data_IF_255281643418
#
_entry.id   IF_255281643418
#
_cell.length_a   1.000
_cell.length_b   1.000
_cell.length_c   1.000
_cell.angle_alpha   90.00
_cell.angle_beta   90.00
_cell.angle_gamma   90.00
#
_symmetry.space_group_name_H-M   'P 1'
#
loop_
_entity.id
_entity.type
_entity.pdbx_description
1 polymer ?
#
# COMPACT_ATOMS: atom_id res chain seq x y z
N UNK A 1 -22.47 -1.76 36.50
CA UNK A 1 -23.56 0.10 36.35
C UNK A 1 -24.57 0.82 36.42
N UNK A 2 -25.73 0.82 36.40
CA UNK A 2 -26.38 2.07 35.56
C UNK A 2 -26.90 2.26 33.95
N UNK A 3 -27.99 1.16 33.66
CA UNK A 3 -28.77 1.82 33.34
C UNK A 3 -29.56 3.09 33.57
N UNK A 4 -29.43 3.73 32.52
CA UNK A 4 -30.99 5.11 32.63
C UNK A 4 -31.49 5.93 31.17
N UNK A 5 -32.57 5.45 30.72
CA UNK A 5 -33.06 6.31 30.28
C UNK A 5 -33.71 7.56 30.63
N UNK A 6 -33.73 8.40 29.63
CA UNK A 6 -35.11 9.78 30.22
C UNK A 6 -35.90 9.49 29.50
N UNK A 7 -37.54 8.74 29.31
CA UNK A 7 -38.76 9.43 29.76
C UNK A 7 -39.05 10.62 28.92
N UNK A 8 -40.63 10.75 29.14
CA UNK A 8 -41.12 11.52 28.01
C UNK A 8 -41.73 12.58 28.96
N UNK A 9 -42.62 13.97 28.48
CA UNK A 9 -43.00 14.83 28.82
C UNK A 9 -45.10 14.54 29.11
N UNK A 10 -45.54 14.21 29.72
CA UNK A 10 -46.63 14.32 30.23
C UNK A 10 -47.22 15.98 29.61
N UNK A 11 -48.81 15.61 28.93
CA UNK A 11 -49.86 16.68 29.35
C UNK A 11 -50.17 17.85 29.46
N UNK A 12 -50.74 18.57 28.72
CA UNK A 12 -51.35 19.75 29.48
C UNK A 12 -52.81 19.30 28.94
N UNK A 13 -54.24 19.67 29.82
CA UNK A 13 -55.55 19.60 28.90
C UNK A 13 -56.73 20.31 28.67
N UNK A 14 -57.49 19.75 27.97
CA UNK A 14 -59.15 20.12 27.60
C UNK A 14 -59.06 21.71 27.48
N UNK A 15 -60.47 21.61 26.04
CA UNK A 15 -61.76 21.72 26.06
C UNK A 15 -62.59 21.06 25.70
N UNK A 16 -63.43 20.12 25.86
CA UNK A 16 -64.72 19.78 25.07
C UNK A 16 -66.04 21.05 25.30
N UNK A 17 -66.81 21.20 24.95
CA UNK A 17 -68.22 21.56 25.41
C UNK A 17 -68.97 21.29 24.79
N UNK A 18 -69.61 20.00 25.54
CA UNK A 18 -70.75 19.78 25.24
C UNK A 18 -71.96 20.36 26.63
N UNK A 19 -72.85 20.83 26.22
CA UNK A 19 -73.94 21.21 27.23
C UNK A 19 -75.62 20.99 26.34
N UNK A 20 -75.96 20.12 26.37
CA UNK A 20 -77.68 20.06 26.06
C UNK A 20 -78.61 20.57 27.49
N UNK A 21 -79.54 21.16 27.00
CA UNK A 21 -80.74 21.39 27.48
C UNK A 21 -81.69 22.36 28.35
N UNK A 22 -82.76 22.64 27.13
CA UNK A 22 -83.63 23.38 27.62
C UNK A 22 -84.70 23.33 28.81
N UNK A 23 -85.50 24.22 29.19
CA UNK A 23 -86.88 24.96 28.76
C UNK A 23 -87.41 26.26 28.73
N UNK A 24 -88.14 26.62 28.31
CA UNK A 24 -88.88 27.43 28.33
C UNK A 24 -90.06 28.10 27.91
N UNK A 25 -91.47 27.40 27.86
CA UNK A 25 -92.55 28.01 27.38
C UNK A 25 -92.83 29.81 27.61
N UNK A 26 -93.49 30.00 25.99
CA UNK A 26 -94.46 30.84 26.26
C UNK A 26 -95.63 30.50 24.67
N UNK A 27 -96.47 29.93 25.14
CA UNK A 27 -97.49 30.42 24.21
C UNK A 27 -98.04 31.87 24.26
N UNK A 28 -97.88 32.75 23.24
CA UNK A 28 -99.01 33.59 22.47
C UNK A 28 -99.39 33.40 21.11
N UNK A 29 -101.12 32.28 21.18
CA UNK A 29 -101.54 32.84 20.13
C UNK A 29 -102.09 33.99 19.65
N UNK A 30 -101.76 34.55 18.41
CA UNK A 30 -103.04 35.47 17.67
C UNK A 30 -103.20 34.78 16.68
N UNK A 31 -104.46 34.26 16.29
CA UNK A 31 -105.58 34.39 14.64
C UNK A 31 -105.32 35.53 13.91
N UNK A 32 -104.94 35.33 12.76
CA UNK A 32 -105.46 35.87 11.89
C UNK A 32 -105.72 35.58 10.17
N UNK A 33 -107.06 34.91 9.64
CA UNK A 33 -106.81 34.15 8.55
C UNK A 33 -107.03 35.24 7.30
N UNK A 34 -105.90 34.79 6.44
CA UNK A 34 -105.67 35.73 5.37
C UNK A 34 -105.95 34.14 4.12
N UNK A 35 -106.81 34.36 3.51
CA UNK A 35 -107.41 33.44 2.83
C UNK A 35 -106.92 33.61 1.42
N UNK A 36 -105.43 33.44 0.95
CA UNK A 36 -105.34 33.85 -0.90
C UNK A 36 -104.65 32.44 -1.86
N UNK A 37 -105.58 32.12 -2.20
CA UNK A 37 -105.48 31.00 -2.86
C UNK A 37 -104.37 31.20 -4.17
N UNK A 38 -103.49 30.78 -3.19
CA UNK A 38 -102.22 31.06 -4.46
C UNK A 38 -102.12 29.13 -5.16
N UNK A 39 -102.24 29.66 -6.75
CA UNK A 39 -102.48 28.23 -7.60
C UNK A 39 -101.90 27.24 -7.03
N UNK A 40 -102.52 26.21 -7.41
CA UNK A 40 -102.04 24.46 -7.24
C UNK A 40 -100.89 24.11 -7.97
N UNK A 41 -99.55 24.56 -7.71
CA UNK A 41 -98.87 23.55 -8.12
C UNK A 41 -98.58 22.49 -8.36
N UNK A 42 -99.26 21.81 -9.07
CA UNK A 42 -98.57 20.13 -8.82
C UNK A 42 -97.25 19.69 -8.33
N UNK A 43 -96.86 19.58 -6.72
CA UNK A 43 -96.01 19.18 -7.22
C UNK A 43 -95.96 17.80 -7.82
N UNK A 44 -95.57 17.37 -8.56
CA UNK A 44 -94.92 16.35 -9.24
C UNK A 44 -94.13 15.80 -8.69
N UNK A 45 -93.72 14.93 -7.40
CA UNK A 45 -93.04 14.42 -6.10
C UNK A 45 -91.87 13.52 -7.27
N UNK A 46 -91.44 14.30 -7.76
CA UNK A 46 -90.05 13.42 -8.88
C UNK A 46 -89.02 13.42 -7.97
N UNK A 47 -89.00 12.38 -7.44
CA UNK A 47 -87.66 11.85 -6.47
C UNK A 47 -86.46 12.73 -7.16
N UNK A 48 -86.21 13.69 -5.37
CA UNK A 48 -84.91 13.78 -4.66
C UNK A 48 -84.79 13.40 -3.23
N UNK A 49 -85.33 12.32 -3.26
CA UNK A 49 -85.20 11.15 -2.05
C UNK A 49 -83.76 10.66 -2.59
N UNK A 50 -82.79 11.16 -1.98
CA UNK A 50 -81.42 10.25 -2.05
C UNK A 50 -81.93 9.24 -1.50
N UNK A 51 -81.78 7.64 -2.68
CA UNK A 51 -81.86 6.38 -2.38
C UNK A 51 -81.01 6.08 -1.36
N UNK A 52 -81.41 6.09 -0.08
CA UNK A 52 -80.70 5.15 0.79
C UNK A 52 -79.96 4.30 0.36
N UNK A 53 -80.79 2.74 -1.07
CA UNK A 53 -80.34 2.14 -1.17
C UNK A 53 -78.99 2.44 -2.29
N UNK A 54 -79.13 3.53 -2.86
CA UNK A 54 -78.17 3.81 -3.71
C UNK A 54 -76.79 4.06 -2.94
N UNK A 55 -76.74 5.02 -1.83
CA UNK A 55 -75.23 5.30 -0.83
C UNK A 55 -75.39 4.01 -0.31
N UNK A 56 -75.83 3.09 0.33
CA UNK A 56 -75.44 1.69 0.18
C UNK A 56 -75.03 1.03 -0.13
N UNK A 57 -74.97 1.04 -2.04
CA UNK A 57 -74.30 0.66 -2.59
C UNK A 57 -73.09 0.86 -2.92
N UNK A 58 -73.07 2.31 -3.43
CA UNK A 58 -71.91 2.97 -3.63
C UNK A 58 -70.67 2.82 -2.22
N UNK A 59 -71.28 2.65 -1.12
CA UNK A 59 -70.56 2.31 0.34
C UNK A 59 -69.97 1.19 0.53
N UNK A 60 -71.01 0.20 -0.09
CA UNK A 60 -70.37 -1.04 -0.21
C UNK A 60 -68.97 -1.60 -1.58
N UNK A 61 -69.15 -0.84 -2.43
CA UNK A 61 -68.60 -0.53 -3.86
C UNK A 61 -66.88 0.08 -2.97
N UNK A 62 -66.96 1.51 -2.35
CA UNK A 62 -66.09 1.79 -1.86
C UNK A 62 -65.12 1.13 -1.01
N UNK A 63 -65.64 0.62 0.04
CA UNK A 63 -65.48 -0.82 1.01
C UNK A 63 -64.62 -2.17 0.28
N UNK A 64 -65.36 -2.39 -0.94
CA UNK A 64 -64.64 -3.41 -1.74
C UNK A 64 -63.47 -2.94 -2.18
N UNK A 65 -63.32 -1.80 -3.27
CA UNK A 65 -62.21 -0.97 -3.81
C UNK A 65 -60.95 -0.88 -2.69
N UNK A 66 -61.63 -0.46 -1.52
CA UNK A 66 -60.37 -0.11 -0.35
C UNK A 66 -59.76 -1.58 0.46
N UNK A 67 -60.70 -2.65 0.38
CA UNK A 67 -60.05 -3.96 0.42
C UNK A 67 -59.39 -4.68 -0.69
N UNK A 68 -59.39 -4.53 -1.54
CA UNK A 68 -58.75 -4.93 -2.60
C UNK A 68 -57.46 -4.16 -3.11
N UNK A 69 -57.62 -2.33 -2.47
CA UNK A 69 -55.95 -1.89 -2.54
C UNK A 69 -55.47 -1.92 -1.33
N UNK A 70 -56.08 -2.36 0.15
CA UNK A 70 -54.92 -3.02 1.00
C UNK A 70 -54.96 -4.84 0.49
N UNK A 71 -55.39 -5.27 0.22
CA UNK A 71 -54.64 -6.57 -0.26
C UNK A 71 -53.53 -6.63 -1.54
N UNK A 72 -53.95 -5.65 -2.14
CA UNK A 72 -52.55 -5.08 -3.09
C UNK A 72 -51.10 -4.74 -2.68
N UNK A 73 -51.64 -3.76 -1.50
CA UNK A 73 -50.47 -2.70 -1.22
C UNK A 73 -49.61 -3.85 -0.12
N UNK A 74 -50.53 -4.89 0.94
CA UNK A 74 -49.87 -5.86 1.32
C UNK A 74 -49.18 -6.75 0.63
N UNK A 75 -49.98 -6.98 -0.49
CA UNK A 75 -48.98 -8.16 -2.01
C UNK A 75 -47.68 -7.54 -1.76
N UNK A 76 -47.45 -6.19 -2.29
CA UNK A 76 -45.89 -5.57 -2.82
C UNK A 76 -45.80 -5.29 -1.46
N UNK A 77 -45.61 -4.90 -0.61
CA UNK A 77 -44.80 -4.70 0.61
C UNK A 77 -44.18 -6.48 0.83
N UNK A 78 -45.23 -7.23 0.38
CA UNK A 78 -44.56 -8.70 0.70
C UNK A 78 -43.55 -8.87 0.02
N UNK A 79 -43.45 -8.22 -1.77
CA UNK A 79 -42.63 -9.07 -2.30
C UNK A 79 -41.25 -7.68 -2.57
N UNK A 80 -41.66 -6.22 -2.16
CA UNK A 80 -40.07 -5.61 -1.80
C UNK A 80 -39.67 -6.27 -0.91
N UNK A 81 -39.84 -6.85 0.33
CA UNK A 81 -39.45 -7.38 1.80
C UNK A 81 -38.82 -8.99 0.94
N UNK A 82 -39.28 -9.67 0.06
CA UNK A 82 -38.31 -10.61 -0.48
C UNK A 82 -37.10 -9.93 -1.42
N UNK A 83 -37.34 -9.37 -2.09
CA UNK A 83 -36.63 -8.71 -2.82
C UNK A 83 -35.73 -8.11 -2.32
N UNK A 84 -35.44 -7.09 -1.24
CA UNK A 84 -34.69 -6.46 -0.27
C UNK A 84 -34.07 -7.57 0.16
N UNK A 85 -34.34 -8.92 0.46
CA UNK A 85 -33.77 -10.41 1.36
C UNK A 85 -32.90 -10.61 0.84
N UNK A 86 -33.26 -10.85 -0.54
CA UNK A 86 -32.34 -11.55 -1.57
C UNK A 86 -31.26 -10.50 -2.69
N UNK A 87 -31.34 -9.17 -2.66
CA UNK A 87 -30.35 -7.95 -2.13
C UNK A 87 -29.64 -8.27 -1.39
N UNK A 88 -30.03 -8.23 -0.07
CA UNK A 88 -28.63 -8.42 1.18
C UNK A 88 -28.04 -9.51 1.11
N UNK A 89 -28.57 -10.17 0.82
CA UNK A 89 -27.46 -11.85 0.83
C UNK A 89 -27.21 -11.66 -0.71
N UNK A 90 -26.86 -11.21 -1.86
CA UNK A 90 -26.11 -11.42 -2.43
C UNK A 90 -25.30 -10.17 -2.42
N UNK A 91 -25.90 -9.05 -1.97
CA UNK A 91 -24.18 -8.03 -1.30
C UNK A 91 -23.41 -8.72 -0.17
N UNK A 92 -24.06 -8.92 0.44
CA UNK A 92 -23.30 -9.94 1.96
C UNK A 92 -22.22 -11.08 1.21
N UNK A 93 -22.65 -11.89 -0.19
CA UNK A 93 -21.70 -12.65 -0.69
C UNK A 93 -20.55 -12.10 -1.31
N UNK A 94 -21.08 -11.15 -2.05
CA UNK A 94 -19.99 -10.33 -2.75
C UNK A 94 -18.78 -9.74 -1.86
N UNK A 95 -19.24 -9.05 -0.89
CA UNK A 95 -18.47 -8.44 0.88
C UNK A 95 -17.74 -9.63 0.82
N UNK A 96 -18.46 -10.74 1.34
CA UNK A 96 -17.55 -12.15 1.58
C UNK A 96 -16.57 -12.22 0.66
N UNK A 97 -16.62 -12.33 -0.86
CA UNK A 97 -16.18 -12.27 -2.01
C UNK A 97 -15.02 -11.33 -2.03
N UNK A 98 -15.06 -10.47 -1.95
CA UNK A 98 -14.41 -8.78 -2.04
C UNK A 98 -13.14 -9.36 -0.88
N UNK A 99 -13.63 -9.55 0.34
CA UNK A 99 -12.77 -9.46 1.30
C UNK A 99 -11.89 -10.41 0.74
N UNK A 100 -12.12 -12.09 0.38
CA UNK A 100 -11.01 -13.04 0.12
C UNK A 100 -10.05 -12.69 -0.40
N UNK A 101 -10.19 -12.13 -2.31
CA UNK A 101 -9.64 -11.12 -3.09
C UNK A 101 -8.60 -10.61 -1.96
N UNK A 102 -9.26 -9.48 -1.37
CA UNK A 102 -8.40 -8.87 -0.60
C UNK A 102 -7.30 -9.58 0.46
N UNK A 103 -7.61 -10.03 1.02
CA UNK A 103 -6.83 -10.84 1.93
C UNK A 103 -5.65 -11.94 0.77
N UNK A 104 -5.66 -12.68 -0.16
CA UNK A 104 -5.00 -13.01 -1.58
C UNK A 104 -3.90 -11.52 -1.49
N UNK A 105 -4.53 -10.93 -1.95
CA UNK A 105 -3.90 -9.67 -2.50
C UNK A 105 -3.06 -9.11 -1.66
N UNK A 106 -3.21 -9.26 0.03
CA UNK A 106 -2.25 -8.46 1.11
C UNK A 106 -1.23 -9.83 1.27
N UNK A 107 -1.80 -11.00 1.14
CA UNK A 107 -0.64 -11.95 0.81
C UNK A 107 0.56 -12.19 0.11
N UNK A 108 -0.09 -11.70 -1.06
CA UNK A 108 0.82 -11.49 -2.31
C UNK A 108 2.13 -10.69 -2.34
N UNK A 109 1.15 -9.43 -1.81
CA UNK A 109 2.10 -8.10 -1.40
C UNK A 109 3.30 -8.62 -0.01
N UNK A 110 2.96 -9.22 0.54
CA UNK A 110 3.81 -9.46 1.67
C UNK A 110 5.13 -10.76 1.05
N UNK A 111 4.52 -11.18 0.38
CA UNK A 111 5.54 -12.26 0.08
C UNK A 111 6.52 -11.59 -1.31
N UNK A 112 6.20 -10.57 -2.26
CA UNK A 112 6.74 -9.55 -2.90
C UNK A 112 7.57 -9.18 -2.27
N UNK A 113 7.45 -8.65 -1.15
CA UNK A 113 8.02 -7.72 -0.22
C UNK A 113 9.19 -8.15 0.58
N UNK A 114 9.09 -9.66 0.90
CA UNK A 114 9.47 -10.60 1.20
C UNK A 114 11.02 -11.24 0.38
N UNK A 115 10.51 -11.28 -0.90
CA UNK A 115 11.85 -11.27 -2.02
C UNK A 115 12.33 -10.40 -2.76
N UNK A 116 11.77 -8.77 -2.75
CA UNK A 116 12.33 -7.65 -2.67
C UNK A 116 13.52 -7.70 -1.45
N UNK A 117 13.50 -7.84 -0.33
CA UNK A 117 14.01 -7.49 0.48
C UNK A 117 15.45 -8.56 0.98
N UNK A 118 14.87 -9.49 0.25
CA UNK A 118 16.10 -10.58 -0.16
C UNK A 118 16.87 -10.63 -1.14
N UNK A 119 16.62 -9.71 -2.24
CA UNK A 119 17.58 -9.56 -3.59
C UNK A 119 18.35 -8.68 -3.47
N UNK A 120 17.29 -7.57 -2.65
CA UNK A 120 18.22 -6.21 -2.31
C UNK A 120 19.33 -6.54 -1.18
N UNK A 121 19.12 -7.62 -0.65
CA UNK A 121 20.41 -7.56 0.33
C UNK A 121 21.31 -8.60 -0.11
N UNK A 122 20.83 -9.29 -1.07
CA UNK A 122 21.73 -10.45 -2.09
C UNK A 122 22.43 -9.69 -3.31
N UNK A 123 22.29 -8.52 -3.66
CA UNK A 123 22.67 -7.31 -4.17
C UNK A 123 23.52 -6.79 -3.72
N UNK A 124 23.46 -6.23 -2.56
CA UNK A 124 24.49 -5.16 -1.97
C UNK A 124 25.34 -6.34 -1.57
N UNK A 125 25.71 -7.44 -1.14
CA UNK A 125 26.80 -8.89 -0.26
C UNK A 125 27.31 -8.96 -2.16
N UNK A 126 26.93 -8.92 -3.41
CA UNK A 126 27.50 -8.71 -3.97
C UNK A 126 28.08 -7.56 -4.48
N UNK A 127 27.37 -6.75 -4.65
CA UNK A 127 28.36 -5.43 -4.98
C UNK A 127 29.82 -5.40 -3.62
N UNK A 128 29.50 -5.79 -2.62
CA UNK A 128 30.08 -5.45 -1.62
C UNK A 128 31.66 -6.26 -1.59
N UNK A 129 30.93 -7.76 -2.51
CA UNK A 129 32.35 -8.52 -2.90
C UNK A 129 32.98 -8.53 -4.04
N UNK A 130 32.24 -7.87 -5.09
CA UNK A 130 32.80 -6.82 -6.01
C UNK A 130 33.67 -5.87 -6.08
N UNK A 131 33.60 -4.58 -4.97
CA UNK A 131 34.42 -3.93 -4.70
C UNK A 131 35.90 -4.24 -4.04
N UNK A 132 35.19 -5.22 -3.04
CA UNK A 132 36.45 -5.91 -2.32
C UNK A 132 37.65 -6.51 -3.44
N UNK A 133 37.42 -7.61 -4.23
CA UNK A 133 37.82 -7.74 -5.60
C UNK A 133 38.52 -6.96 -6.10
N UNK A 134 37.83 -5.91 -6.47
CA UNK A 134 38.41 -4.88 -7.62
C UNK A 134 39.62 -4.03 -6.58
N UNK A 135 39.17 -3.52 -5.13
CA UNK A 135 40.77 -3.17 -4.08
C UNK A 135 41.96 -4.39 -4.53
N UNK A 136 41.72 -5.99 -4.33
CA UNK A 136 42.59 -6.37 -4.50
C UNK A 136 43.40 -6.44 -5.63
N UNK A 137 43.11 -6.18 -6.76
CA UNK A 137 43.42 -5.94 -8.24
C UNK A 137 43.86 -4.80 -8.35
N UNK A 138 43.48 -3.97 -7.41
CA UNK A 138 44.16 -2.50 -8.22
C UNK A 138 45.42 -2.29 -6.75
N UNK A 139 45.58 -3.05 -5.32
CA UNK A 139 46.27 -3.42 -4.76
C UNK A 139 47.74 -4.01 -5.71
N UNK A 140 47.33 -5.09 -5.82
CA UNK A 140 48.24 -6.13 -7.07
C UNK A 140 48.84 -5.56 -8.08
N UNK A 141 47.76 -4.56 -9.02
CA UNK A 141 48.50 -3.68 -9.99
C UNK A 141 49.50 -2.77 -9.48
N UNK A 142 49.19 -2.01 -8.20
CA UNK A 142 50.25 -1.00 -8.42
C UNK A 142 51.48 -2.06 -7.59
N UNK A 143 51.52 -2.68 -7.16
CA UNK A 143 52.86 -3.81 -6.29
C UNK A 143 53.48 -4.16 -7.77
N UNK A 144 52.89 -4.86 -8.50
CA UNK A 144 53.27 -5.34 -9.84
C UNK A 144 54.14 -4.06 -10.73
N UNK A 145 53.59 -2.52 -10.65
CA UNK A 145 54.22 -1.67 -11.50
C UNK A 145 55.05 -1.37 -10.43
N UNK A 146 56.57 -1.05 -11.11
CA UNK A 146 57.45 -0.20 -10.53
C UNK A 146 58.18 1.18 -11.61
N UNK A 147 58.55 2.06 -10.54
CA UNK A 147 59.12 3.17 -11.26
C UNK A 147 60.28 3.54 -11.49
N UNK A 148 60.83 3.41 -12.49
CA UNK A 148 62.65 3.61 -11.84
C UNK A 148 62.95 4.98 -12.47
N UNK A 149 63.85 5.65 -11.99
CA UNK A 149 64.00 6.72 -12.49
C UNK A 149 65.89 6.82 -11.72
N UNK A 150 66.49 7.49 -12.85
CA UNK A 150 68.09 8.03 -12.52
C UNK A 150 68.95 7.15 -13.67
N UNK A 151 68.19 6.48 -14.64
CA UNK A 151 68.81 5.35 -15.23
C UNK A 151 68.48 5.65 -16.30
N UNK A 152 69.47 6.06 -17.39
CA UNK A 152 69.70 6.52 -19.03
C UNK A 152 69.85 5.72 -19.58
N UNK A 153 68.82 4.84 -20.24
CA UNK A 153 69.00 3.96 -21.09
C UNK A 153 68.94 4.14 -22.83
N UNK A 154 69.39 3.59 -23.48
CA UNK A 154 69.50 3.81 -25.18
C UNK A 154 68.86 2.91 -25.75
N UNK A 155 67.89 2.11 -25.04
CA UNK A 155 66.77 1.12 -25.79
C UNK A 155 66.17 1.68 -26.90
N UNK A 156 65.56 1.80 -28.08
CA UNK A 156 65.06 2.16 -28.98
C UNK A 156 63.47 1.23 -29.24
N UNK A 157 63.44 -0.28 -28.72
CA UNK A 157 62.43 -0.89 -28.66
C UNK A 157 62.30 -1.75 -27.31
N UNK A 158 60.77 -1.67 -27.04
CA UNK A 158 60.30 -2.18 -25.93
C UNK A 158 60.82 -3.52 -25.19
N UNK A 159 61.27 -4.91 -26.00
CA UNK A 159 61.53 -6.00 -26.11
C UNK A 159 62.89 -5.98 -25.74
N UNK A 160 64.01 -4.91 -25.90
CA UNK A 160 65.26 -4.82 -25.68
C UNK A 160 65.32 -3.98 -24.32
N UNK A 161 64.35 -3.10 -24.34
CA UNK A 161 64.14 -2.70 -22.92
C UNK A 161 63.76 -2.92 -21.76
N UNK A 162 62.83 -4.29 -21.94
CA UNK A 162 62.37 -5.13 -21.03
C UNK A 162 63.94 -6.16 -20.80
N UNK A 163 64.27 -6.86 -21.45
CA UNK A 163 65.99 -7.57 -21.11
C UNK A 163 66.49 -6.83 -20.39
N UNK A 164 66.73 -5.73 -21.05
CA UNK A 164 67.96 -4.87 -20.33
C UNK A 164 67.53 -4.41 -18.56
N UNK A 165 66.06 -4.50 -18.29
CA UNK A 165 65.35 -4.30 -16.94
C UNK A 165 65.87 -5.73 -16.01
N UNK A 166 64.98 -6.96 -17.33
CA UNK A 166 65.85 -7.91 -16.65
C UNK A 166 66.73 -8.19 -15.49
N UNK A 167 68.09 -8.16 -16.70
CA UNK A 167 69.78 -8.04 -16.33
C UNK A 167 70.00 -6.91 -15.19
N UNK A 168 69.28 -6.03 -15.52
CA UNK A 168 69.92 -5.07 -14.67
C UNK A 168 69.52 -5.42 -12.80
N UNK A 169 68.03 -5.88 -13.15
CA UNK A 169 66.82 -6.00 -11.35
C UNK A 169 68.31 -7.55 -11.48
N UNK A 170 68.11 -8.27 -12.11
CA UNK A 170 68.92 -9.01 -11.68
C UNK A 170 70.45 -9.19 -11.18
N UNK A 171 71.11 -8.24 -11.79
CA UNK A 171 72.26 -8.44 -11.50
C UNK A 171 72.34 -7.34 -10.28
N UNK A 172 71.81 -6.13 -10.16
CA UNK A 172 72.03 -5.18 -9.00
C UNK A 172 71.63 -5.70 -7.84
N UNK A 173 70.12 -6.34 -8.21
CA UNK A 173 69.49 -6.76 -6.81
C UNK A 173 69.14 -8.08 -6.28
N UNK A 174 70.38 -8.87 -7.18
CA UNK A 174 70.11 -10.16 -7.25
C UNK A 174 68.72 -11.12 -7.27
N UNK A 175 68.19 -10.47 -7.76
CA UNK A 175 66.67 -10.76 -7.92
C UNK A 175 66.00 -11.55 -9.31
N UNK A 176 65.74 -12.98 -9.27
CA UNK A 176 65.26 -13.16 -10.90
C UNK A 176 63.75 -12.86 -11.12
N UNK A 177 63.75 -11.68 -11.94
CA UNK A 177 62.61 -11.34 -12.12
C UNK A 177 61.80 -11.43 -13.69
N UNK A 178 60.39 -11.78 -13.79
CA UNK A 178 60.05 -12.01 -14.87
C UNK A 178 59.11 -10.33 -15.46
N UNK A 179 59.74 -9.72 -16.53
CA UNK A 179 58.97 -8.19 -16.56
C UNK A 179 58.25 -8.52 -17.65
N UNK A 180 56.85 -8.22 -17.34
CA UNK A 180 55.65 -8.37 -18.35
C UNK A 180 55.59 -7.23 -19.24
N UNK A 181 56.01 -6.15 -19.04
CA UNK A 181 56.03 -5.02 -20.31
C UNK A 181 57.35 -3.77 -19.59
N UNK A 182 58.02 -3.36 -19.99
CA UNK A 182 58.45 -2.00 -20.23
C UNK A 182 58.58 -0.99 -20.88
N UNK A 183 58.04 0.50 -20.09
CA UNK A 183 57.99 1.53 -20.84
C UNK A 183 59.05 2.36 -20.59
N UNK A 184 59.34 3.20 -21.65
CA UNK A 184 60.29 4.37 -21.36
C UNK A 184 59.57 5.90 -21.28
N UNK A 185 59.91 6.21 -20.25
CA UNK A 185 59.40 8.10 -19.74
C UNK A 185 60.28 8.74 -19.56
N UNK A 186 60.37 9.33 -20.89
CA UNK A 186 61.72 10.21 -20.91
C UNK A 186 63.12 9.92 -21.14
N UNK A 187 63.83 10.58 -20.64
CA UNK A 187 65.28 10.53 -20.64
C UNK A 187 65.97 9.26 -19.79
N UNK A 188 65.38 9.14 -18.11
CA UNK A 188 65.83 9.08 -17.04
C UNK A 188 64.36 7.94 -16.31
N UNK A 189 63.87 7.89 -17.14
CA UNK A 189 62.74 7.02 -16.31
C UNK A 189 61.68 5.66 -17.02
N UNK A 190 61.29 5.04 -16.29
CA UNK A 190 60.78 3.49 -16.60
C UNK A 190 59.75 3.17 -15.98
N UNK A 191 58.60 2.95 -16.62
CA UNK A 191 57.63 2.31 -16.11
C UNK A 191 57.83 0.43 -16.16
N UNK A 192 57.84 -0.40 -15.32
CA UNK A 192 58.51 -1.69 -14.99
C UNK A 192 57.19 -2.36 -14.44
N UNK A 193 56.67 -3.43 -15.19
CA UNK A 193 55.60 -4.22 -14.97
C UNK A 193 55.77 -5.56 -14.75
N UNK A 194 55.83 -6.20 -13.75
CA UNK A 194 55.99 -7.12 -13.30
C UNK A 194 55.40 -8.39 -13.48
N UNK A 195 55.83 -9.66 -13.64
CA UNK A 195 54.80 -10.69 -14.71
C UNK A 195 54.02 -11.10 -13.43
N UNK A 196 54.58 -10.92 -11.95
CA UNK A 196 53.92 -11.77 -10.86
C UNK A 196 54.95 -11.33 -9.81
N UNK A 197 54.10 -10.87 -8.85
CA UNK A 197 54.91 -10.45 -7.39
C UNK A 197 54.82 -11.58 -6.40
N UNK A 198 54.48 -12.73 -6.83
CA UNK A 198 54.11 -13.99 -5.95
C UNK A 198 55.59 -14.70 -5.35
N UNK A 199 56.52 -15.13 -5.99
CA UNK A 199 57.62 -15.68 -5.93
C UNK A 199 58.72 -14.89 -5.18
N UNK A 200 58.73 -13.44 -4.49
CA UNK A 200 59.60 -12.78 -3.66
C UNK A 200 59.53 -12.41 -2.37
N UNK A 201 58.38 -13.12 -1.99
CA UNK A 201 57.82 -12.83 -0.21
C UNK A 201 58.57 -14.08 0.23
N UNK A 202 59.25 -14.98 -0.04
CA UNK A 202 59.74 -15.98 1.20
C UNK A 202 61.13 -15.74 0.34
N UNK A 203 61.49 -15.23 -0.76
CA UNK A 203 63.50 -14.89 -0.36
C UNK A 203 63.85 -13.57 -0.12
N UNK A 204 62.63 -12.68 0.25
CA UNK A 204 62.86 -11.24 1.11
C UNK A 204 62.60 -11.63 2.81
N UNK A 205 62.08 -12.62 3.02
CA UNK A 205 61.83 -13.13 4.27
C UNK A 205 62.90 -13.63 5.33
N UNK A 206 63.45 -14.53 3.59
CA UNK A 206 64.92 -15.48 4.08
C UNK A 206 65.73 -14.50 4.18
N UNK A 207 65.89 -13.15 3.84
CA UNK A 207 67.22 -12.40 3.72
C UNK A 207 67.10 -11.39 4.85
N UNK A 208 66.19 -11.17 5.21
CA UNK A 208 66.03 -10.47 6.82
C UNK A 208 65.64 -11.12 7.69
N UNK A 209 66.12 -12.37 7.77
CA UNK A 209 66.40 -13.44 8.78
C UNK A 209 67.72 -13.48 8.69
N UNK A 210 68.36 -13.45 8.00
CA UNK A 210 69.55 -14.15 7.21
C UNK A 210 70.40 -12.54 8.19
N UNK A 211 69.83 -11.16 7.81
CA UNK A 211 70.92 -10.44 8.37
C UNK A 211 70.36 -9.97 10.03
N UNK A 212 69.39 -10.27 10.34
CA UNK A 212 69.27 -10.40 11.75
C UNK A 212 70.58 -11.44 12.70
N UNK A 213 70.31 -12.87 12.09
CA UNK A 213 71.25 -13.79 12.46
C UNK A 213 73.08 -13.43 12.64
N UNK A 214 73.20 -12.19 11.43
CA UNK A 214 74.98 -12.07 11.27
C UNK A 214 75.02 -11.00 12.05
N UNK A 215 73.62 -10.04 12.55
CA UNK A 215 74.24 -9.08 13.86
C UNK A 215 74.30 -9.74 14.98
N UNK A 216 74.02 -10.93 15.19
CA UNK A 216 74.01 -11.41 16.79
C UNK A 216 75.55 -11.73 16.62
N UNK A 217 75.99 -12.43 15.66
CA UNK A 217 77.22 -13.24 15.63
C UNK A 217 78.27 -12.13 15.78
N UNK A 218 78.36 -10.88 16.24
CA UNK A 218 79.23 -9.96 15.89
C UNK A 218 79.87 -9.02 17.15
N UNK A 219 79.21 -9.37 18.57
CA UNK A 219 78.82 -8.91 19.49
C UNK A 219 79.42 -10.18 20.44
N UNK A 220 80.83 -10.45 20.43
CA UNK A 220 81.29 -11.61 21.36
C UNK A 220 82.70 -10.06 22.15
N UNK A 221 82.25 -9.88 23.62
CA UNK A 221 83.67 -8.52 23.56
C UNK A 221 84.48 -9.96 24.29
N UNK A 222 86.01 -9.67 24.21
CA UNK A 222 87.25 -9.70 24.61
C UNK A 222 86.89 -10.25 26.35
N UNK A 223 86.86 -11.27 26.56
CA UNK A 223 87.14 -10.94 27.82
C UNK A 223 88.72 -10.53 28.72
N UNK A 224 89.29 -9.46 29.24
CA UNK A 224 90.46 -9.53 29.66
C UNK A 224 90.03 -9.78 31.68
#
# INVERSE_FOLDING_TARGET
MNNSQPQTPRGSKRERIDDNTSPGEQHVFQKSKIIARSPQRERTHNQTEINMEEIKEMLREFNKSLKEDMAEIKREIKNDIKEIREDIKDMKKEIQKSKEEMGSMVEEITQVKAEWDKEKEAVYSRIKEAEDRMEKIERQKIRNNLLITGITMDAQNDSILEEAMEKMIEQELMLKTKIKNAHKIGQERCIVEMAEWGGQSEDTKRESKVKEDRHIHRGRPYKE
#
